data_IF_753763329427
#
_entry.id   IF_753763329427
#
_cell.length_a   1.000
_cell.length_b   1.000
_cell.length_c   1.000
_cell.angle_alpha   90.00
_cell.angle_beta   90.00
_cell.angle_gamma   90.00
#
_symmetry.space_group_name_H-M   'P 1'
#
loop_
_entity.id
_entity.type
_entity.pdbx_description
1 polymer ?
#
# COMPACT_ATOMS: atom_id res chain seq x y z
N UNK A 1 -0.94 -28.11 0.30
CA UNK A 1 -0.86 -28.07 -1.09
C UNK A 1 -1.17 -27.06 -1.81
N UNK A 2 -0.40 -26.37 -2.95
CA UNK A 2 0.04 -25.55 -3.74
C UNK A 2 -0.69 -25.33 -5.00
N UNK A 3 -1.96 -24.21 -5.47
CA UNK A 3 -2.30 -24.18 -6.69
C UNK A 3 -1.66 -23.02 -7.46
N UNK A 4 -1.06 -23.28 -8.16
CA UNK A 4 -0.15 -21.43 -8.94
C UNK A 4 -1.33 -21.56 -10.41
N UNK A 5 -1.89 -20.48 -10.54
CA UNK A 5 -3.00 -20.39 -11.70
C UNK A 5 -2.12 -18.87 -12.37
N UNK A 6 -2.36 -19.50 -13.56
CA UNK A 6 -1.94 -18.37 -14.59
C UNK A 6 -3.26 -17.06 -14.49
N UNK A 7 -2.59 -15.66 -14.71
CA UNK A 7 -3.14 -14.36 -14.39
C UNK A 7 -4.30 -14.90 -15.25
N UNK A 8 -4.39 -15.19 -16.41
CA UNK A 8 -5.50 -15.20 -17.13
C UNK A 8 -6.01 -16.56 -17.18
N UNK A 9 -5.98 -17.69 -16.55
CA UNK A 9 -6.67 -18.27 -16.28
C UNK A 9 -7.90 -18.45 -15.95
N UNK A 10 -8.92 -18.52 -15.85
CA UNK A 10 -10.57 -18.43 -15.12
C UNK A 10 -10.71 -19.73 -14.24
N UNK A 11 -11.20 -19.71 -13.33
CA UNK A 11 -11.08 -20.26 -12.10
C UNK A 11 -12.69 -20.70 -11.94
N UNK A 12 -13.08 -22.42 -13.29
CA UNK A 12 -14.36 -23.05 -12.84
C UNK A 12 -15.39 -22.71 -11.94
N UNK A 13 -15.09 -23.94 -10.80
CA UNK A 13 -15.46 -24.24 -10.00
C UNK A 13 -14.47 -25.30 -9.04
N UNK A 14 -14.97 -25.61 -8.09
CA UNK A 14 -14.11 -26.53 -7.09
C UNK A 14 -13.17 -26.28 -6.56
N UNK A 15 -12.91 -25.24 -6.52
CA UNK A 15 -12.03 -25.05 -5.37
C UNK A 15 -12.72 -25.47 -3.57
N UNK A 16 -13.84 -25.76 -3.52
CA UNK A 16 -14.02 -26.84 -2.62
C UNK A 16 -13.43 -27.71 -2.11
N UNK A 17 -13.23 -28.63 -3.44
CA UNK A 17 -12.41 -29.83 -3.34
C UNK A 17 -11.34 -30.35 -2.77
N UNK A 18 -10.61 -28.45 -3.13
CA UNK A 18 -9.36 -28.83 -2.37
C UNK A 18 -8.71 -28.42 -1.10
N UNK A 19 -9.66 -29.35 0.06
CA UNK A 19 -9.83 -29.05 0.94
C UNK A 19 -8.02 -28.55 2.09
N UNK A 20 -6.96 -29.55 1.94
CA UNK A 20 -5.35 -29.30 2.20
C UNK A 20 -4.89 -27.64 1.45
N UNK A 21 -5.52 -26.67 0.81
CA UNK A 21 -4.73 -26.03 -0.33
C UNK A 21 -4.56 -24.99 1.46
N UNK A 22 -3.31 -24.78 1.08
CA UNK A 22 -2.28 -23.73 1.69
C UNK A 22 -1.89 -22.25 0.63
N UNK A 23 -1.46 -22.68 -0.15
CA UNK A 23 -0.90 -21.77 -1.22
C UNK A 23 -2.26 -22.07 -2.47
N UNK A 24 -2.65 -20.40 -2.80
CA UNK A 24 -3.12 -19.93 -3.82
C UNK A 24 -2.67 -18.87 -4.72
N UNK A 25 -2.27 -19.36 -5.33
CA UNK A 25 -1.42 -17.36 -6.53
C UNK A 25 -2.26 -17.81 -7.44
N UNK A 26 -2.27 -16.61 -8.57
CA UNK A 26 -2.91 -16.12 -9.81
C UNK A 26 -4.25 -15.98 -9.63
N UNK A 27 -4.87 -15.69 -8.43
CA UNK A 27 -6.80 -15.66 -8.79
C UNK A 27 -6.82 -14.79 -9.30
N UNK A 28 -7.78 -14.74 -10.45
CA UNK A 28 -8.32 -14.08 -10.93
C UNK A 28 -10.18 -13.89 -10.60
N UNK A 29 -10.29 -12.89 -9.74
CA UNK A 29 -11.55 -12.46 -9.39
C UNK A 29 -12.75 -11.30 -10.39
N UNK A 30 -13.44 -12.01 -10.88
CA UNK A 30 -14.10 -10.91 -11.65
C UNK A 30 -15.73 -10.95 -11.41
N UNK A 31 -16.38 -10.56 -12.89
CA UNK A 31 -17.93 -10.52 -12.65
C UNK A 31 -18.54 -12.06 -12.34
N UNK A 32 -17.81 -12.65 -12.93
CA UNK A 32 -18.07 -14.35 -13.16
C UNK A 32 -17.76 -15.38 -12.15
N UNK A 33 -17.45 -14.20 -11.19
CA UNK A 33 -16.39 -15.27 -9.99
C UNK A 33 -17.22 -15.67 -8.69
N UNK A 34 -18.64 -15.47 -8.46
CA UNK A 34 -19.55 -15.41 -7.05
C UNK A 34 -19.09 -16.77 -6.85
N UNK A 35 -19.10 -17.76 -7.35
CA UNK A 35 -19.17 -19.45 -6.78
C UNK A 35 -17.53 -19.52 -6.36
N UNK A 36 -16.63 -18.77 -6.93
CA UNK A 36 -15.19 -19.02 -6.74
C UNK A 36 -15.04 -17.93 -5.50
N UNK A 37 -15.55 -16.98 -5.17
CA UNK A 37 -15.25 -16.04 -3.86
C UNK A 37 -16.04 -16.63 -2.75
N UNK A 38 -17.55 -17.10 -3.22
CA UNK A 38 -17.73 -18.01 -1.83
C UNK A 38 -17.47 -19.20 -1.46
N UNK A 39 -16.84 -19.95 -2.25
CA UNK A 39 -15.76 -21.03 -2.05
C UNK A 39 -14.26 -20.99 -1.44
N UNK A 40 -13.22 -19.67 -1.65
CA UNK A 40 -12.28 -19.22 -0.89
C UNK A 40 -12.45 -19.39 0.55
N UNK A 41 -14.04 -18.03 0.63
CA UNK A 41 -14.24 -17.90 2.21
C UNK A 41 -14.19 -19.66 3.22
N UNK A 42 -14.33 -20.77 2.04
CA UNK A 42 -14.28 -22.01 2.91
C UNK A 42 -12.53 -22.43 3.76
N UNK A 43 -11.53 -22.30 2.67
CA UNK A 43 -10.33 -22.31 2.40
C UNK A 43 -9.37 -21.58 3.66
N UNK A 44 -10.08 -21.93 5.36
CA UNK A 44 -9.92 -21.43 6.51
C UNK A 44 -7.86 -21.83 6.69
N UNK A 45 -7.38 -23.17 5.93
CA UNK A 45 -6.29 -23.37 6.02
C UNK A 45 -4.79 -22.96 5.26
N UNK A 46 -5.88 -21.50 4.09
CA UNK A 46 -5.23 -20.87 3.26
C UNK A 46 -4.48 -19.81 4.02
N UNK A 47 -2.55 -19.85 3.44
CA UNK A 47 -1.53 -18.96 4.14
C UNK A 47 -1.18 -18.42 3.00
N UNK A 48 -1.10 -18.30 1.97
CA UNK A 48 -0.82 -17.16 1.12
C UNK A 48 -2.03 -17.15 -0.05
N UNK A 49 -2.15 -16.07 -0.79
CA UNK A 49 -3.42 -15.38 -1.57
C UNK A 49 -2.43 -14.63 -2.31
N UNK A 50 -2.57 -14.90 -3.56
CA UNK A 50 -2.19 -13.64 -4.86
C UNK A 50 -3.67 -13.58 -5.54
N UNK A 51 -4.00 -12.67 -5.48
CA UNK A 51 -5.45 -12.48 -6.04
C UNK A 51 -5.11 -10.67 -7.97
N UNK A 52 -5.91 -11.20 -8.54
CA UNK A 52 -6.31 -10.00 -9.24
C UNK A 52 -7.85 -9.57 -9.42
N UNK A 53 -8.10 -8.48 -8.57
CA UNK A 53 -9.22 -8.45 -8.74
C UNK A 53 -9.57 -7.79 -9.22
N UNK A 54 -10.35 -7.50 -10.38
CA UNK A 54 -10.99 -6.72 -11.44
C UNK A 54 -12.91 -6.25 -10.24
N UNK A 55 -12.94 -5.10 -10.64
CA UNK A 55 -13.87 -4.41 -9.90
C UNK A 55 -15.04 -4.38 -10.24
N UNK A 56 -15.51 -5.29 -9.32
CA UNK A 56 -17.50 -5.73 -9.40
C UNK A 56 -18.12 -5.58 -8.44
N UNK A 57 -19.10 -6.21 -8.42
CA UNK A 57 -20.69 -6.24 -7.24
C UNK A 57 -19.83 -7.22 -6.01
N UNK A 58 -19.50 -7.94 -6.63
CA UNK A 58 -18.53 -9.25 -5.80
C UNK A 58 -18.07 -8.34 -4.59
N UNK A 59 -17.52 -7.48 -4.80
CA UNK A 59 -15.98 -6.86 -3.26
C UNK A 59 -16.77 -7.00 -1.98
N UNK A 60 -18.08 -6.66 -1.61
CA UNK A 60 -18.39 -7.13 -0.25
C UNK A 60 -18.49 -8.52 0.12
N UNK A 61 -18.50 -9.42 -0.45
CA UNK A 61 -18.67 -10.73 -0.59
C UNK A 61 -17.26 -11.41 -0.38
N UNK A 62 -16.06 -10.56 -1.48
CA UNK A 62 -14.80 -11.02 -1.07
C UNK A 62 -14.45 -10.57 0.07
N UNK A 63 -14.80 -9.29 0.26
CA UNK A 63 -13.77 -8.80 1.87
C UNK A 63 -14.58 -10.02 3.20
N UNK A 64 -16.13 -10.15 2.95
CA UNK A 64 -16.32 -11.30 3.69
C UNK A 64 -15.65 -12.77 3.61
N UNK A 65 -15.64 -13.24 2.19
CA UNK A 65 -14.65 -14.29 2.67
C UNK A 65 -13.52 -14.10 2.94
N UNK A 66 -12.56 -13.05 2.51
CA UNK A 66 -11.03 -12.71 2.90
C UNK A 66 -11.35 -12.74 4.66
N UNK A 67 -12.21 -12.11 5.00
CA UNK A 67 -12.84 -12.09 6.92
C UNK A 67 -12.60 -13.78 7.46
N UNK A 68 -13.19 -14.92 6.81
CA UNK A 68 -12.89 -16.29 7.10
C UNK A 68 -11.49 -16.87 7.33
N UNK A 69 -10.80 -15.80 6.14
CA UNK A 69 -8.79 -16.45 5.83
C UNK A 69 -8.40 -16.27 7.29
N UNK A 70 -8.33 -16.98 8.27
CA UNK A 70 -7.81 -16.47 9.69
C UNK A 70 -6.53 -16.84 9.74
N UNK A 71 -6.02 -18.10 8.85
CA UNK A 71 -4.38 -18.19 8.92
C UNK A 71 -3.69 -17.85 7.81
N UNK A 72 -4.42 -16.42 7.01
CA UNK A 72 -3.66 -15.60 6.14
C UNK A 72 -1.94 -14.90 6.89
N UNK A 73 -0.76 -15.48 5.84
CA UNK A 73 0.48 -14.90 5.91
C UNK A 73 0.69 -14.07 5.38
N UNK A 74 0.34 -14.15 3.87
CA UNK A 74 0.47 -13.02 2.87
C UNK A 74 -0.43 -13.34 1.69
N UNK A 75 -1.21 -11.45 1.45
CA UNK A 75 -2.00 -11.25 0.76
C UNK A 75 -1.76 -10.08 -0.18
N UNK A 76 -1.34 -11.18 -1.47
CA UNK A 76 -0.71 -10.24 -2.47
C UNK A 76 -2.45 -9.63 -3.64
N UNK A 77 -3.03 -8.30 -3.19
CA UNK A 77 -4.63 -7.99 -4.46
C UNK A 77 -3.69 -7.19 -4.93
N UNK A 78 -3.94 -7.53 -6.76
CA UNK A 78 -3.71 -6.44 -7.50
C UNK A 78 -5.40 -5.94 -8.07
N UNK A 79 -5.33 -4.84 -7.70
CA UNK A 79 -6.72 -4.13 -7.84
C UNK A 79 -6.56 -3.40 -9.55
N UNK A 80 -7.54 -3.70 -10.23
CA UNK A 80 -7.77 -2.76 -11.56
C UNK A 80 -9.18 -2.62 -11.58
N UNK A 81 -9.24 -1.16 -10.87
CA UNK A 81 -10.34 -0.32 -10.61
C UNK A 81 -10.27 1.19 -10.10
N UNK A 82 -11.38 2.14 -10.43
CA UNK A 82 -11.04 3.26 -10.10
C UNK A 82 -11.94 3.30 -8.04
N UNK A 83 -12.71 2.42 -7.77
CA UNK A 83 -13.76 2.70 -6.08
C UNK A 83 -13.08 1.05 -5.77
N UNK A 84 -11.99 1.56 -4.36
CA UNK A 84 -11.81 0.58 -3.66
C UNK A 84 -11.48 1.23 -2.47
N UNK A 85 -12.86 1.21 -2.00
CA UNK A 85 -13.77 1.66 -0.86
C UNK A 85 -13.79 0.70 -0.15
N UNK A 86 -14.04 -0.70 -0.29
CA UNK A 86 -14.95 -2.01 0.16
C UNK A 86 -13.89 -2.33 0.87
N UNK A 87 -12.44 -2.06 1.16
CA UNK A 87 -11.23 -3.19 1.71
C UNK A 87 -11.87 -2.50 3.18
N UNK A 88 -12.07 -1.07 3.48
CA UNK A 88 -12.61 -1.00 5.05
C UNK A 88 -13.00 -1.57 5.98
N UNK A 89 -13.96 -2.65 5.86
CA UNK A 89 -13.82 -3.70 6.68
C UNK A 89 -13.95 -5.02 6.95
N UNK A 90 -12.84 -5.35 5.89
CA UNK A 90 -11.87 -6.19 6.03
C UNK A 90 -10.75 -5.95 7.50
N UNK A 91 -11.07 -7.15 8.20
CA UNK A 91 -10.09 -6.97 9.47
C UNK A 91 -8.94 -8.07 9.55
N UNK A 92 -7.75 -7.94 9.18
CA UNK A 92 -6.50 -8.15 8.85
C UNK A 92 -5.97 -9.05 10.00
N UNK A 93 -5.79 -10.63 9.99
CA UNK A 93 -5.25 -10.92 10.87
C UNK A 93 -3.67 -10.83 11.40
N UNK A 94 -4.35 -11.32 13.17
CA UNK A 94 -2.96 -11.02 13.79
C UNK A 94 -1.53 -11.61 12.84
N UNK A 95 -1.71 -13.08 12.02
CA UNK A 95 -0.56 -13.72 11.64
C UNK A 95 -0.24 -12.95 10.68
N UNK A 96 -0.79 -11.84 9.45
CA UNK A 96 -0.52 -11.60 9.14
C UNK A 96 0.75 -10.83 8.53
N UNK A 97 1.92 -11.66 7.58
CA UNK A 97 3.46 -10.96 7.71
C UNK A 97 3.35 -10.06 6.33
N UNK A 98 2.59 -9.88 5.23
CA UNK A 98 2.90 -9.45 4.01
C UNK A 98 1.65 -9.28 3.61
N UNK A 99 1.16 -7.64 3.60
CA UNK A 99 0.51 -7.00 2.69
C UNK A 99 0.35 -6.37 1.75
N UNK A 100 0.38 -6.64 0.57
CA UNK A 100 0.29 -6.09 -0.79
C UNK A 100 -0.46 -5.60 -1.88
N UNK A 101 -0.69 -4.20 -1.96
CA UNK A 101 -1.66 -3.91 -2.81
C UNK A 101 -0.93 -3.46 -4.34
N UNK A 102 -1.01 -4.08 -4.91
CA UNK A 102 -0.43 -3.70 -6.19
C UNK A 102 -1.55 -3.19 -7.13
N UNK A 103 -0.72 -2.69 -8.76
CA UNK A 103 -1.66 -1.95 -9.48
C UNK A 103 -1.80 -0.36 -9.92
N UNK A 104 -1.90 -0.46 -11.21
CA UNK A 104 -1.89 1.07 -11.66
C UNK A 104 -3.06 1.85 -10.91
N UNK A 105 -3.85 1.19 -10.87
CA UNK A 105 -5.56 1.82 -9.97
C UNK A 105 -5.99 1.32 -9.00
N UNK A 106 -4.69 0.80 -8.13
CA UNK A 106 -5.18 0.02 -6.89
C UNK A 106 -5.23 0.81 -5.86
N UNK A 107 -6.28 1.01 -5.93
CA UNK A 107 -6.82 2.09 -5.04
C UNK A 107 -7.22 1.47 -3.51
N UNK A 108 -6.77 0.86 -2.58
CA UNK A 108 -7.23 0.36 -1.68
C UNK A 108 -6.65 1.29 -0.60
N UNK A 109 -6.92 2.78 -0.66
CA UNK A 109 -6.97 3.63 0.77
C UNK A 109 -7.53 3.73 2.16
N UNK A 110 -8.65 2.74 1.98
CA UNK A 110 -9.78 2.98 2.54
C UNK A 110 -9.29 1.62 3.90
N UNK A 111 -8.26 1.04 3.74
CA UNK A 111 -7.61 0.43 5.12
C UNK A 111 -7.09 1.71 5.70
N UNK A 112 -7.15 1.67 6.95
CA UNK A 112 -6.55 2.61 7.48
C UNK A 112 -5.63 2.18 7.56
N UNK A 113 -4.00 2.65 7.48
CA UNK A 113 -3.13 2.30 7.75
C UNK A 113 -2.69 1.83 9.04
N UNK A 114 -2.94 2.67 10.24
CA UNK A 114 -3.20 2.02 11.50
C UNK A 114 -3.60 0.77 11.93
N UNK A 115 -4.53 0.62 11.24
CA UNK A 115 -4.88 -0.38 11.62
C UNK A 115 -3.84 -1.95 11.41
N UNK A 116 -3.46 -1.71 9.99
CA UNK A 116 -1.97 -2.51 9.65
C UNK A 116 -1.13 -2.42 10.79
N UNK A 117 -0.97 -1.11 11.19
CA UNK A 117 0.47 -0.60 12.26
C UNK A 117 0.52 -1.20 13.28
N UNK A 118 -0.37 -1.70 13.84
CA UNK A 118 -0.76 -2.63 15.06
C UNK A 118 -0.43 -4.00 14.84
N UNK A 119 0.09 -4.67 13.90
CA UNK A 119 0.30 -6.31 13.42
C UNK A 119 1.49 -6.55 13.59
N UNK A 120 1.24 -7.41 14.58
CA UNK A 120 2.79 -7.69 15.25
C UNK A 120 3.93 -8.32 14.60
N UNK A 121 3.06 -9.24 13.46
CA UNK A 121 3.85 -9.77 12.54
C UNK A 121 4.14 -9.55 11.49
N UNK A 122 3.49 -8.15 11.08
CA UNK A 122 3.66 -7.30 9.77
C UNK A 122 4.66 -7.17 9.52
N UNK A 123 5.82 -7.58 8.56
CA UNK A 123 7.13 -7.55 7.80
C UNK A 123 7.29 -6.53 6.81
N UNK A 124 6.09 -6.83 5.92
CA UNK A 124 6.28 -6.31 4.53
C UNK A 124 4.75 -5.73 4.36
N UNK A 125 4.47 -4.23 3.69
CA UNK A 125 3.27 -3.96 3.54
C UNK A 125 3.55 -2.65 2.36
N UNK A 126 2.46 -2.85 1.55
CA UNK A 126 2.42 -2.07 0.32
C UNK A 126 0.80 -1.25 0.21
N UNK A 127 1.00 -0.37 -0.01
CA UNK A 127 -0.29 0.33 0.40
C UNK A 127 -0.55 1.66 -0.95
N UNK A 128 -1.46 1.65 -1.81
CA UNK A 128 -1.52 2.48 -2.63
C UNK A 128 -3.02 3.55 -3.03
N UNK A 129 -3.15 4.56 -2.45
CA UNK A 129 -4.43 5.92 -1.87
C UNK A 129 -5.56 5.97 -3.16
N UNK A 130 -6.45 5.52 -2.98
CA UNK A 130 -7.82 6.50 -4.07
C UNK A 130 -7.66 7.70 -4.05
N UNK A 131 -7.94 8.73 -5.23
CA UNK A 131 -8.46 9.52 -5.34
C UNK A 131 -7.10 10.68 -5.21
N UNK A 132 -7.77 11.71 -6.14
CA UNK A 132 -7.15 13.08 -6.49
C UNK A 132 -6.41 13.64 -4.77
N UNK A 133 -5.12 13.59 -4.71
CA UNK A 133 -4.11 14.38 -3.28
C UNK A 133 -4.99 15.25 -3.05
N UNK A 134 -5.53 15.85 -3.94
CA UNK A 134 -5.70 17.13 -4.21
C UNK A 134 -7.15 17.51 -3.41
N UNK A 135 -7.87 16.44 -3.19
CA UNK A 135 -9.30 16.60 -2.55
C UNK A 135 -9.41 15.80 -1.52
N UNK A 136 -7.92 15.42 -0.83
CA UNK A 136 -8.00 15.09 0.62
C UNK A 136 -7.93 16.11 1.74
N UNK A 137 -8.97 17.06 1.42
CA UNK A 137 -8.63 18.31 2.92
C UNK A 137 -8.51 17.15 3.95
N UNK A 138 -6.76 17.90 4.59
CA UNK A 138 -6.10 17.69 6.18
C UNK A 138 -6.43 16.85 6.86
N UNK A 139 -6.92 15.34 6.42
CA UNK A 139 -6.43 14.11 7.66
C UNK A 139 -5.31 13.98 7.55
N UNK A 140 -4.24 14.65 8.29
CA UNK A 140 -3.35 14.08 8.56
C UNK A 140 -3.44 12.90 9.60
N UNK A 141 -3.69 11.55 8.93
CA UNK A 141 -3.83 10.53 9.29
C UNK A 141 -2.33 9.97 10.39
N UNK A 142 -2.37 10.22 11.59
CA UNK A 142 -0.90 9.97 12.21
C UNK A 142 -1.03 9.03 12.50
N UNK A 143 0.47 8.77 12.18
CA UNK A 143 0.78 7.15 12.78
C UNK A 143 1.24 7.11 14.57
N UNK A 144 0.39 5.94 14.50
CA UNK A 144 1.03 5.91 16.32
C UNK A 144 2.61 5.90 16.69
N UNK A 145 3.00 6.35 17.79
CA UNK A 145 4.27 5.65 18.21
C UNK A 145 4.39 4.25 18.44
N UNK A 146 5.40 3.07 17.55
CA UNK A 146 5.21 2.39 17.83
C UNK A 146 5.05 1.47 16.94
N UNK A 147 3.71 2.06 15.88
CA UNK A 147 3.84 1.27 14.84
C UNK A 147 4.55 0.90 13.81
N UNK A 148 4.30 -0.54 13.32
CA UNK A 148 4.61 -1.28 12.71
C UNK A 148 6.07 -2.02 12.95
N UNK A 149 6.15 -3.14 14.49
CA UNK A 149 7.35 -2.83 15.51
C UNK A 149 7.93 -3.69 14.52
N UNK A 150 7.73 -4.87 13.72
CA UNK A 150 8.33 -5.63 12.95
C UNK A 150 8.56 -5.18 11.37
N UNK A 151 7.77 -4.32 10.99
CA UNK A 151 8.18 -4.42 9.22
C UNK A 151 9.57 -3.62 9.14
N UNK A 152 10.05 -4.23 7.63
CA UNK A 152 11.24 -4.36 7.47
C UNK A 152 10.96 -3.32 6.05
N UNK A 153 9.85 -3.62 5.52
CA UNK A 153 9.45 -3.08 3.93
C UNK A 153 8.19 -2.31 4.19
N UNK A 154 8.03 -0.51 3.82
CA UNK A 154 6.88 -0.49 4.43
C UNK A 154 7.13 0.56 2.78
N UNK A 155 6.13 0.78 2.29
CA UNK A 155 5.58 1.17 1.10
C UNK A 155 3.72 2.29 1.14
N UNK A 156 3.81 3.33 1.42
CA UNK A 156 2.60 4.09 1.66
C UNK A 156 2.77 5.13 0.56
N UNK A 157 2.12 4.95 -0.79
CA UNK A 157 1.90 5.44 -1.89
C UNK A 157 0.45 6.62 -2.32
N UNK A 158 1.04 7.31 -2.83
CA UNK A 158 -0.20 8.49 -2.75
C UNK A 158 -1.07 8.79 -2.05
N UNK A 159 -0.67 8.71 -0.85
CA UNK A 159 -1.23 9.42 0.78
C UNK A 159 -0.62 11.13 0.69
N UNK A 160 -1.45 11.61 1.32
CA UNK A 160 -0.41 13.55 1.78
C UNK A 160 0.61 12.35 3.14
N UNK A 161 1.80 12.03 2.12
CA UNK A 161 2.58 11.37 3.56
C UNK A 161 3.92 11.91 3.46
N UNK A 162 4.48 12.40 4.27
CA UNK A 162 5.70 12.57 5.05
C UNK A 162 6.34 12.15 5.93
N UNK A 163 7.94 11.70 5.43
CA UNK A 163 8.55 11.14 6.89
C UNK A 163 7.93 11.50 7.81
N UNK A 164 7.56 12.84 8.62
CA UNK A 164 7.14 13.16 9.36
C UNK A 164 6.30 12.71 10.24
N UNK A 165 5.40 11.61 9.68
CA UNK A 165 4.14 11.21 9.72
C UNK A 165 4.20 10.16 10.78
N UNK A 166 5.69 9.46 10.55
CA UNK A 166 5.78 8.90 11.37
C UNK A 166 6.69 9.34 12.66
N UNK A 167 6.10 8.93 14.02
CA UNK A 167 6.87 9.46 14.79
C UNK A 167 7.86 8.26 15.28
N UNK A 168 9.23 9.39 16.27
CA UNK A 168 9.85 8.15 16.52
C UNK A 168 9.27 7.36 17.72
N UNK A 169 9.63 5.70 17.24
CA UNK A 169 8.92 4.36 17.34
C UNK A 169 8.57 3.96 16.59
N UNK A 170 7.90 4.57 15.55
CA UNK A 170 7.91 3.89 14.55
C UNK A 170 8.40 3.48 13.95
N UNK A 171 8.23 2.44 13.32
CA UNK A 171 9.01 1.65 12.08
C UNK A 171 10.29 1.31 12.33
N UNK A 172 10.84 1.04 13.53
CA UNK A 172 12.26 0.43 14.19
C UNK A 172 13.27 0.02 13.36
N UNK A 173 12.57 -1.16 12.58
CA UNK A 173 13.28 -2.08 12.21
C UNK A 173 13.08 -1.76 10.59
N UNK A 174 12.29 -0.91 9.80
CA UNK A 174 12.14 -0.47 8.43
C UNK A 174 13.83 0.00 7.77
N UNK A 175 13.85 -1.25 7.14
CA UNK A 175 15.43 -1.11 6.03
C UNK A 175 14.93 -0.69 4.86
N UNK A 176 13.66 -0.32 3.91
CA UNK A 176 12.88 -0.15 3.13
C UNK A 176 12.17 0.97 3.25
N UNK A 177 11.98 2.14 2.41
CA UNK A 177 10.62 3.50 2.73
C UNK A 177 10.37 3.43 1.66
N UNK A 178 9.15 3.34 1.24
CA UNK A 178 8.53 3.99 -0.10
C UNK A 178 7.60 5.14 0.18
N UNK A 179 7.68 6.18 -0.62
CA UNK A 179 6.73 6.85 -0.57
C UNK A 179 6.20 7.81 -1.50
N UNK A 180 5.04 8.54 -1.73
CA UNK A 180 4.96 9.85 -2.63
C UNK A 180 5.23 10.91 -2.28
N UNK A 181 5.50 12.62 -2.86
CA UNK A 181 5.57 13.22 -2.56
C UNK A 181 4.94 14.38 -3.72
N UNK A 182 3.72 15.36 -3.26
CA UNK A 182 3.77 16.19 -4.19
C UNK A 182 4.33 17.24 -4.08
N UNK A 183 5.23 18.15 -4.99
CA UNK A 183 6.27 18.99 -4.85
C UNK A 183 5.10 20.54 -4.95
N UNK A 184 3.79 20.67 -5.18
CA UNK A 184 3.02 21.41 -5.21
C UNK A 184 2.60 21.33 -3.25
N UNK A 185 2.64 20.47 -2.40
CA UNK A 185 2.94 20.41 -1.05
C UNK A 185 3.73 21.53 -0.41
N UNK A 186 5.03 21.64 -0.84
CA UNK A 186 6.49 22.20 -0.56
C UNK A 186 6.22 23.61 -1.30
N UNK A 187 5.65 23.74 -2.33
CA UNK A 187 5.46 25.53 -2.48
C UNK A 187 4.66 26.14 -1.49
N UNK A 188 4.79 28.00 -1.93
CA UNK A 188 4.61 28.82 -1.33
C UNK A 188 2.85 28.50 -1.23
N UNK A 189 2.25 27.84 0.13
CA UNK A 189 0.91 27.66 0.35
C UNK A 189 0.62 26.31 -0.21
N UNK A 190 1.08 25.75 -0.10
CA UNK A 190 1.00 24.08 0.17
C UNK A 190 0.84 23.46 1.70
N UNK A 191 1.10 24.23 2.55
CA UNK A 191 1.16 23.35 3.69
C UNK A 191 2.25 23.02 4.55
N UNK A 192 2.76 22.43 3.70
CA UNK A 192 4.18 21.48 4.41
C UNK A 192 5.61 22.47 4.35
N UNK A 193 6.42 22.59 5.48
CA UNK A 193 7.73 22.80 5.37
C UNK A 193 8.48 21.63 5.10
N UNK A 194 10.24 21.94 4.66
CA UNK A 194 11.05 21.03 4.28
C UNK A 194 11.11 19.99 5.15
N UNK A 195 10.92 20.12 6.75
CA UNK A 195 11.34 19.78 7.50
C UNK A 195 10.38 18.51 7.65
N UNK A 196 9.21 18.11 7.11
CA UNK A 196 8.63 16.81 6.90
C UNK A 196 9.11 15.99 6.34
N UNK A 197 9.90 16.16 5.56
CA UNK A 197 11.05 15.44 4.88
C UNK A 197 12.47 14.55 5.38
N UNK A 198 12.15 14.95 7.18
CA UNK A 198 13.17 14.61 7.71
C UNK A 198 13.60 12.49 7.90
N UNK A 199 14.32 12.11 7.87
CA UNK A 199 14.33 10.73 8.17
C UNK A 199 15.00 10.12 9.47
N UNK A 200 15.77 11.16 9.75
CA UNK A 200 16.69 10.66 10.92
C UNK A 200 16.48 10.13 11.92
N UNK A 201 15.28 9.96 12.24
CA UNK A 201 14.49 9.03 13.19
C UNK A 201 14.34 7.45 13.25
N UNK A 202 14.35 7.56 11.78
CA UNK A 202 13.83 6.46 11.21
C UNK A 202 15.75 5.19 11.36
N UNK A 203 15.67 4.65 12.42
CA UNK A 203 17.24 4.04 13.01
C UNK A 203 17.59 2.98 11.79
N UNK A 204 17.09 2.35 10.66
CA UNK A 204 17.41 1.47 10.35
C UNK A 204 17.13 1.22 9.37
N UNK A 205 17.18 2.46 8.74
CA UNK A 205 16.85 2.84 7.09
C UNK A 205 18.21 2.50 5.88
N UNK A 206 17.80 1.42 4.98
CA UNK A 206 18.66 1.13 3.65
C UNK A 206 18.17 1.76 2.71
N UNK A 207 17.10 1.63 2.19
CA UNK A 207 16.83 1.87 0.79
C UNK A 207 15.58 2.74 1.26
N UNK A 208 15.37 4.14 0.06
CA UNK A 208 14.41 5.14 0.14
C UNK A 208 14.21 4.94 -0.95
N UNK A 209 12.75 5.15 -1.32
CA UNK A 209 11.92 5.02 -2.82
C UNK A 209 10.84 6.40 -2.63
N UNK A 210 11.21 7.34 -3.53
CA UNK A 210 10.31 8.57 -3.38
C UNK A 210 9.73 8.57 -4.97
N UNK A 211 8.56 8.79 -4.72
CA UNK A 211 7.52 9.13 -5.99
C UNK A 211 7.23 10.23 -5.76
N UNK A 212 8.12 11.34 -6.75
CA UNK A 212 7.89 12.84 -6.97
C UNK A 212 7.10 13.27 -8.01
N UNK A 213 6.34 13.56 -7.55
CA UNK A 213 4.95 14.00 -8.98
C UNK A 213 4.41 15.57 -8.36
N UNK A 214 4.89 16.20 -9.82
CA UNK A 214 5.00 17.16 -10.23
C UNK A 214 3.79 18.12 -11.05
N UNK A 215 3.40 19.15 -11.29
CA UNK A 215 2.77 19.67 -12.40
C UNK A 215 3.83 20.49 -13.11
N UNK A 216 3.76 20.46 -14.76
CA UNK A 216 4.94 21.71 -15.55
C UNK A 216 5.45 23.00 -14.90
N UNK A 217 4.35 23.42 -14.51
CA UNK A 217 4.50 25.29 -13.99
C UNK A 217 5.56 25.34 -12.72
N UNK A 218 6.18 24.26 -12.05
CA UNK A 218 6.65 24.61 -10.53
C UNK A 218 8.23 23.80 -11.16
N UNK A 219 8.87 23.83 -11.92
CA UNK A 219 10.20 22.90 -11.84
C UNK A 219 11.05 23.31 -10.62
N UNK A 220 11.09 24.53 -10.42
CA UNK A 220 12.22 24.89 -9.66
C UNK A 220 12.00 24.38 -8.23
N UNK A 221 10.24 24.20 -7.43
CA UNK A 221 10.13 23.39 -6.27
C UNK A 221 10.83 22.25 -6.30
N UNK A 222 10.32 21.52 -7.55
CA UNK A 222 10.45 19.74 -7.56
C UNK A 222 12.43 19.64 -7.37
N UNK A 223 13.58 20.91 -7.65
CA UNK A 223 14.41 20.56 -7.49
C UNK A 223 15.05 20.86 -5.64
N UNK A 224 14.18 22.17 -5.52
CA UNK A 224 14.24 22.14 -4.03
C UNK A 224 13.81 21.11 -2.91
N UNK A 225 12.66 20.06 -3.47
CA UNK A 225 11.79 18.87 -2.64
C UNK A 225 12.94 18.27 -3.08
N UNK A 226 13.86 18.01 -4.12
CA UNK A 226 14.68 16.34 -4.31
C UNK A 226 15.85 16.98 -3.91
N UNK A 227 16.31 17.93 -3.86
CA UNK A 227 17.47 18.42 -3.30
C UNK A 227 17.35 18.74 -1.47
N UNK A 228 16.03 18.88 -1.14
CA UNK A 228 15.96 18.65 0.10
C UNK A 228 16.14 17.09 0.63
N UNK A 229 14.87 16.49 -0.16
CA UNK A 229 15.40 14.83 0.26
C UNK A 229 16.47 14.02 0.15
N UNK A 230 17.87 14.32 -0.56
CA UNK A 230 18.86 14.24 -0.91
C UNK A 230 19.62 14.56 0.32
N UNK A 231 19.40 15.73 1.02
CA UNK A 231 20.41 16.15 2.00
C UNK A 231 19.41 15.32 3.08
N UNK A 232 18.56 14.80 3.48
CA UNK A 232 17.80 14.28 4.33
C UNK A 232 18.33 12.70 4.13
N UNK A 233 18.43 12.19 3.49
CA UNK A 233 19.24 11.17 3.03
C UNK A 233 20.82 10.85 3.47
N UNK A 234 21.57 11.94 3.14
CA UNK A 234 22.54 11.96 3.19
C UNK A 234 23.32 12.73 5.04
N UNK A 235 22.24 13.21 5.32
CA UNK A 235 22.28 13.89 6.94
C UNK A 235 21.93 12.53 7.52
N UNK A 236 21.69 10.89 6.88
CA UNK A 236 21.32 9.97 8.02
C UNK A 236 22.32 9.27 8.71
N UNK A 237 22.39 8.64 9.17
CA UNK A 237 23.17 7.99 10.22
C UNK A 237 23.84 6.64 9.47
N UNK A 238 22.65 6.01 8.56
CA UNK A 238 23.12 4.91 7.87
C UNK A 238 23.18 5.14 6.50
N UNK A 239 22.85 6.58 6.33
CA UNK A 239 23.23 6.91 3.91
C UNK A 239 22.74 5.78 3.56
N UNK A 240 21.54 5.78 3.34
CA UNK A 240 20.07 5.38 2.87
C UNK A 240 20.15 5.74 1.36
N UNK A 241 20.34 4.41 0.34
CA UNK A 241 20.71 4.63 -1.02
C UNK A 241 18.73 5.16 -1.75
N UNK A 242 19.04 6.55 -1.97
CA UNK A 242 17.91 7.65 -2.39
C UNK A 242 17.83 7.10 -3.62
N UNK A 243 16.55 6.84 -4.36
CA UNK A 243 15.97 6.58 -5.78
C UNK A 243 14.71 7.34 -5.67
N UNK A 244 14.61 8.92 -6.49
CA UNK A 244 13.92 9.56 -6.62
C UNK A 244 13.21 9.06 -8.27
N UNK A 245 11.87 8.82 -8.51
CA UNK A 245 11.15 8.97 -9.58
C UNK A 245 10.35 10.01 -10.07
N UNK A 246 10.66 10.50 -11.19
CA UNK A 246 9.82 12.09 -11.35
C UNK A 246 8.55 11.90 -12.28
N UNK A 247 7.62 12.15 -11.58
CA UNK A 247 6.22 11.98 -12.43
C UNK A 247 6.14 12.88 -12.56
N UNK A 248 5.82 12.98 -14.14
CA UNK A 248 5.07 14.31 -14.52
C UNK A 248 3.57 14.93 -14.31
N UNK A 249 2.60 15.33 -13.78
CA UNK A 249 1.08 14.83 -13.70
C UNK A 249 0.74 16.56 -14.61
N UNK A 250 -0.09 15.42 -15.87
CA UNK A 250 -0.53 16.02 -16.81
C UNK A 250 -2.19 16.39 -16.28
N UNK A 251 -2.74 17.53 -16.43
CA UNK A 251 -4.17 18.10 -16.16
C UNK A 251 -4.79 17.71 -17.27
N UNK A 252 -5.42 16.21 -17.11
CA UNK A 252 -6.37 16.45 -18.68
C UNK A 252 -7.31 17.98 -17.71
N UNK A 253 -7.13 18.46 -19.38
CA UNK A 253 -7.79 19.83 -19.54
C UNK A 253 -9.17 19.15 -19.43
N UNK A 254 -10.27 19.14 -18.84
CA UNK A 254 -11.62 18.86 -18.80
C UNK A 254 -11.98 20.90 -19.56
N UNK A 255 -12.42 20.70 -20.73
CA UNK A 255 -13.20 21.84 -21.53
C UNK A 255 -14.64 21.45 -21.18
#
# INVERSE_FOLDING_TARGET
MCLHLDWDTKLSNGLSNLTSLQELTGLRVGHDSADVVRELGHHTGLRVLTMRWEETDLGEDLVLSLGKLHKIQSLDVYVNGVRGDVMRSWVPPPGLRRFLSKGPTSHLSTLPAWTLGTLPSLRSLRLRATGRIEDRGTERHVVRAGAFPCARACALLHFVTAPSMFPRGALPVAQRLEFSVLAWDFARGGGLGLDGLRMEHLPSLEEIYVELSYRRSIGDVVEVVAAALRRAADGHPNHPTLRINRRIRCVSSLA
#
